data_IF_556269189224
#
_entry.id   IF_556269189224
#
_cell.length_a   1.000
_cell.length_b   1.000
_cell.length_c   1.000
_cell.angle_alpha   90.00
_cell.angle_beta   90.00
_cell.angle_gamma   90.00
#
_symmetry.space_group_name_H-M   'P 1'
#
loop_
_entity.id
_entity.type
_entity.pdbx_description
1 polymer ?
#
# COMPACT_ATOMS: atom_id res chain seq x y z
N UNK A 1 10.65 -5.48 12.34
CA UNK A 1 10.52 -6.43 11.44
C UNK A 1 9.47 -7.74 12.33
N UNK A 2 8.91 -8.51 11.26
CA UNK A 2 7.69 -9.49 11.76
C UNK A 2 8.03 -10.70 11.15
N UNK A 3 8.12 -11.04 9.46
CA UNK A 3 7.98 -11.88 8.76
C UNK A 3 7.09 -12.92 8.88
N UNK A 4 5.75 -12.50 9.00
CA UNK A 4 4.57 -13.45 8.99
C UNK A 4 4.38 -14.06 8.08
N UNK A 5 3.10 -14.60 8.25
CA UNK A 5 1.95 -14.87 7.12
C UNK A 5 0.91 -13.79 6.67
N UNK A 6 0.63 -12.80 5.60
CA UNK A 6 -0.70 -12.23 5.19
C UNK A 6 -1.83 -12.60 6.37
N UNK A 7 -2.34 -12.58 7.09
CA UNK A 7 -3.58 -13.17 7.26
C UNK A 7 -4.47 -12.38 7.86
N UNK A 8 -5.65 -12.16 7.60
CA UNK A 8 -6.95 -10.91 8.25
C UNK A 8 -7.04 -10.62 9.14
N UNK A 9 -6.81 -11.55 10.37
CA UNK A 9 -6.46 -11.94 11.61
C UNK A 9 -5.35 -11.07 12.04
N UNK A 10 -4.22 -11.45 11.45
CA UNK A 10 -3.12 -10.86 11.45
C UNK A 10 -2.99 -9.27 11.54
N UNK A 11 -3.48 -9.04 10.18
CA UNK A 11 -3.50 -7.45 9.99
C UNK A 11 -4.87 -6.93 11.45
N UNK A 12 -5.84 -7.45 11.44
CA UNK A 12 -6.66 -7.05 12.76
C UNK A 12 -5.66 -6.93 14.24
N UNK A 13 -4.56 -7.72 14.69
CA UNK A 13 -4.51 -7.80 15.77
C UNK A 13 -3.02 -6.47 15.43
N UNK A 14 -2.30 -6.27 14.29
CA UNK A 14 -1.61 -5.42 14.29
C UNK A 14 -2.36 -4.03 14.52
N UNK A 15 -3.26 -3.58 13.81
CA UNK A 15 -3.49 -2.48 13.47
C UNK A 15 -5.13 -2.21 15.46
N UNK A 16 -4.91 -3.21 15.82
CA UNK A 16 -5.68 -3.02 17.36
C UNK A 16 -5.29 -1.82 18.43
N UNK A 17 -6.48 -1.12 18.87
CA UNK A 17 -5.35 0.48 19.22
C UNK A 17 -4.84 0.33 20.40
N UNK A 18 -3.79 0.92 20.57
CA UNK A 18 -2.50 0.67 22.10
C UNK A 18 -1.90 -0.12 21.58
N UNK A 19 -2.04 -1.32 20.40
CA UNK A 19 -0.89 -2.22 20.60
C UNK A 19 0.47 -1.45 19.99
N UNK A 20 1.30 -2.25 20.15
CA UNK A 20 2.95 -1.05 20.04
C UNK A 20 3.54 -0.88 18.41
N UNK A 21 2.19 -2.00 17.83
CA UNK A 21 2.56 -2.12 16.32
C UNK A 21 1.27 -1.27 15.77
N UNK A 22 0.85 -0.93 15.98
CA UNK A 22 -0.92 -0.40 15.35
C UNK A 22 -0.41 1.27 15.08
N UNK A 23 0.77 1.88 15.59
CA UNK A 23 1.16 3.20 15.21
C UNK A 23 1.82 3.46 13.45
N UNK A 24 1.27 3.43 12.30
CA UNK A 24 2.21 3.49 11.11
C UNK A 24 1.61 2.50 10.01
N UNK A 25 2.69 2.03 8.82
CA UNK A 25 2.39 1.21 7.99
C UNK A 25 2.92 0.20 8.28
N UNK A 26 1.91 -0.79 7.93
CA UNK A 26 2.70 -2.21 7.51
C UNK A 26 2.97 -2.55 6.12
N UNK A 27 4.06 -3.26 6.35
CA UNK A 27 5.24 -3.76 4.34
C UNK A 27 4.48 -5.01 4.17
N UNK A 28 3.45 -4.98 3.51
CA UNK A 28 3.68 -6.78 2.73
C UNK A 28 4.39 -6.89 1.23
N UNK A 29 4.60 -8.18 1.16
CA UNK A 29 5.60 -8.20 -0.20
C UNK A 29 4.82 -9.98 -0.26
N UNK A 30 4.29 -10.25 -1.38
CA UNK A 30 3.43 -11.38 -1.53
C UNK A 30 2.70 -11.51 -0.74
N UNK A 31 2.31 -13.22 0.05
CA UNK A 31 1.59 -13.15 1.07
C UNK A 31 2.14 -12.99 2.70
N UNK A 32 3.13 -12.23 2.77
CA UNK A 32 4.08 -11.75 3.66
C UNK A 32 3.92 -10.63 3.89
N UNK A 33 3.88 -9.96 5.52
CA UNK A 33 4.11 -9.07 6.46
C UNK A 33 5.74 -8.58 6.60
N UNK A 34 6.24 -8.04 6.02
CA UNK A 34 7.61 -8.42 6.53
C UNK A 34 7.87 -7.07 7.92
N UNK A 35 7.52 -5.93 8.08
CA UNK A 35 7.60 -5.29 9.10
C UNK A 35 5.80 -4.56 9.31
N UNK A 36 5.71 -3.89 10.13
CA UNK A 36 4.33 -3.34 10.91
C UNK A 36 5.20 -1.76 11.72
N UNK A 37 4.45 -0.87 11.88
CA UNK A 37 4.96 0.20 12.63
C UNK A 37 5.67 1.33 11.84
N UNK A 38 5.97 1.01 10.37
CA UNK A 38 6.70 1.56 10.25
C UNK A 38 6.14 3.29 9.77
N UNK A 39 6.98 3.91 9.51
CA UNK A 39 7.21 5.20 9.13
C UNK A 39 7.08 5.38 7.63
N UNK A 40 6.30 6.08 6.90
CA UNK A 40 6.13 6.40 5.55
C UNK A 40 6.70 8.01 5.62
N UNK A 41 7.26 8.22 3.74
CA UNK A 41 7.29 9.07 3.68
C UNK A 41 6.12 10.08 3.44
N UNK A 42 5.98 11.37 3.81
CA UNK A 42 4.81 11.98 3.81
C UNK A 42 4.84 13.14 2.55
N UNK A 43 3.60 13.15 1.59
CA UNK A 43 3.48 14.12 0.92
C UNK A 43 3.56 15.51 1.13
N UNK A 44 4.15 16.48 0.37
CA UNK A 44 4.02 17.81 0.85
C UNK A 44 2.68 18.37 0.54
N UNK A 45 2.61 19.64 1.82
CA UNK A 45 1.54 20.29 1.72
C UNK A 45 1.15 20.82 0.58
N UNK A 46 -0.51 21.16 -0.15
CA UNK A 46 -0.63 21.33 -1.25
C UNK A 46 -0.27 20.66 -2.81
N UNK A 47 -0.12 19.40 -2.40
CA UNK A 47 0.10 18.46 -3.51
C UNK A 47 -1.03 17.62 -4.11
N UNK A 48 -2.04 17.97 -3.24
CA UNK A 48 -3.29 17.69 -3.44
C UNK A 48 -4.15 18.96 -3.04
N UNK A 49 -5.06 19.86 -4.10
CA UNK A 49 -5.87 20.61 -2.95
C UNK A 49 -6.91 20.20 -2.46
N UNK A 50 -7.17 19.04 -1.88
CA UNK A 50 -7.89 18.93 -0.69
C UNK A 50 -7.33 18.60 0.59
N UNK A 51 -7.75 18.90 1.72
CA UNK A 51 -7.33 18.64 3.20
C UNK A 51 -6.69 17.29 3.45
N UNK A 52 -5.73 16.08 3.37
CA UNK A 52 -5.37 15.18 3.88
C UNK A 52 -4.65 14.85 5.31
N UNK A 53 -5.46 14.15 6.35
CA UNK A 53 -5.18 13.20 7.02
C UNK A 53 -3.44 12.72 6.86
N UNK A 54 -2.26 12.36 7.92
CA UNK A 54 -1.41 11.94 7.99
C UNK A 54 -1.36 10.40 7.21
N UNK A 55 -2.12 9.47 7.39
CA UNK A 55 -2.35 8.63 6.72
C UNK A 55 -2.21 8.81 5.29
N UNK A 56 -3.46 9.78 4.55
CA UNK A 56 -3.17 9.79 3.61
C UNK A 56 -2.00 10.23 2.89
N UNK A 57 -1.56 11.67 3.47
CA UNK A 57 -0.06 12.01 3.27
C UNK A 57 0.89 10.22 3.09
N UNK A 58 0.86 10.04 4.15
CA UNK A 58 2.13 8.83 3.89
C UNK A 58 1.69 7.99 2.93
N UNK A 59 1.12 7.39 2.48
CA UNK A 59 0.52 6.81 1.18
C UNK A 59 0.91 7.20 -0.03
N UNK A 60 0.22 8.52 0.33
CA UNK A 60 0.10 9.24 -1.29
C UNK A 60 1.79 9.83 -1.77
N UNK A 61 3.08 10.13 -0.25
CA UNK A 61 4.22 10.52 -0.32
C UNK A 61 4.92 8.75 -0.84
N UNK A 62 4.60 7.82 -0.32
CA UNK A 62 5.43 6.42 -0.47
C UNK A 62 5.11 6.18 -1.72
N UNK A 63 3.37 6.12 -2.75
CA UNK A 63 2.82 6.44 -3.78
C UNK A 63 3.85 7.10 -4.73
N UNK A 64 4.61 8.14 -4.56
CA UNK A 64 5.38 8.80 -5.56
C UNK A 64 6.92 8.41 -5.50
N UNK A 65 6.89 7.75 -4.72
CA UNK A 65 8.58 7.46 -4.58
C UNK A 65 8.78 5.78 -5.49
N UNK A 66 7.61 5.11 -5.10
CA UNK A 66 7.89 3.81 -5.20
C UNK A 66 6.44 3.55 -6.48
N UNK A 67 6.10 2.41 -7.06
CA UNK A 67 5.71 1.29 -7.47
C UNK A 67 4.29 0.80 -6.56
N UNK A 68 4.63 1.20 -5.33
CA UNK A 68 3.62 0.24 -4.45
C UNK A 68 2.23 0.86 -4.61
N UNK A 69 1.45 -0.51 -4.34
CA UNK A 69 -0.11 0.20 -4.02
C UNK A 69 -0.55 -0.03 -2.38
N UNK A 70 -1.03 1.17 -2.26
CA UNK A 70 -0.95 1.79 -0.48
C UNK A 70 -2.31 1.67 -0.45
N UNK A 71 -3.18 0.90 0.50
CA UNK A 71 -4.66 0.89 0.89
C UNK A 71 -4.12 1.50 2.21
N UNK A 72 -5.70 2.69 2.67
CA UNK A 72 -5.08 3.45 3.47
C UNK A 72 -6.78 3.74 4.02
N UNK A 73 -6.94 3.27 5.34
CA UNK A 73 -8.12 3.58 6.38
C UNK A 73 -8.17 4.93 6.65
N UNK A 74 -9.23 5.63 6.77
CA UNK A 74 -8.94 7.05 7.20
C UNK A 74 -9.81 6.92 8.62
N UNK A 75 -9.09 7.67 9.89
CA UNK A 75 -9.77 7.36 11.66
C UNK A 75 -10.87 8.04 11.54
N UNK A 76 -10.85 9.49 10.71
CA UNK A 76 -11.35 10.34 11.24
C UNK A 76 -13.39 9.57 10.29
N UNK A 77 -13.57 8.96 9.34
CA UNK A 77 -14.50 9.15 8.36
C UNK A 77 -14.96 7.68 8.27
N UNK A 78 -13.87 6.70 8.38
CA UNK A 78 -13.80 5.06 7.89
C UNK A 78 -13.74 4.62 6.54
N UNK A 79 -13.55 5.96 5.83
CA UNK A 79 -13.04 6.15 4.05
C UNK A 79 -12.28 4.94 3.87
N UNK A 80 -12.75 4.39 2.72
CA UNK A 80 -11.21 3.47 2.20
C UNK A 80 -10.47 4.24 0.79
N UNK A 81 -9.52 4.44 0.68
CA UNK A 81 -8.63 5.09 -0.28
C UNK A 81 -7.32 3.84 -0.70
N UNK A 82 -7.04 3.93 -1.74
CA UNK A 82 -6.08 3.59 -1.91
C UNK A 82 -5.08 4.72 -3.25
N UNK A 83 -3.67 4.65 -2.57
CA UNK A 83 -2.57 5.07 -3.30
C UNK A 83 -1.70 4.41 -4.22
N UNK A 84 -1.57 4.87 -5.43
CA UNK A 84 -0.34 4.25 -6.49
C UNK A 84 0.27 5.12 -7.29
N UNK A 85 1.15 5.16 -7.84
CA UNK A 85 1.60 6.03 -8.93
C UNK A 85 1.36 7.57 -8.74
N UNK A 86 1.30 7.99 -7.57
CA UNK A 86 1.41 9.85 -7.32
C UNK A 86 -0.61 9.74 -7.10
N UNK A 87 -0.93 8.95 -7.32
CA UNK A 87 -2.88 9.53 -7.43
C UNK A 87 -3.92 8.62 -6.28
N UNK A 88 -4.20 9.12 -5.84
CA UNK A 88 -5.24 8.84 -4.79
C UNK A 88 -6.81 8.61 -4.90
N UNK A 89 -6.71 7.56 -4.93
CA UNK A 89 -8.48 7.20 -4.99
C UNK A 89 -9.37 6.88 -3.76
N UNK A 90 -9.97 7.42 -3.92
CA UNK A 90 -10.87 7.96 -2.10
C UNK A 90 -12.47 7.01 -2.42
N UNK A 91 -12.93 7.37 -1.41
CA UNK A 91 -14.29 6.34 -1.06
C UNK A 91 -15.08 5.32 -1.40
N UNK A 92 -13.29 4.48 -1.59
CA UNK A 92 -13.79 3.16 -2.34
C UNK A 92 -14.79 2.48 -1.36
N UNK A 93 -15.71 1.71 -1.87
CA UNK A 93 -16.49 0.53 -1.02
C UNK A 93 -15.75 -0.65 -1.44
N UNK A 94 -16.81 -1.88 -0.89
CA UNK A 94 -15.72 -3.29 -0.84
C UNK A 94 -15.69 -3.76 -2.23
N UNK A 95 -16.38 -3.58 -3.16
CA UNK A 95 -16.53 -4.11 -4.28
C UNK A 95 -15.65 -3.44 -5.55
N UNK A 96 -15.64 -2.10 -5.36
CA UNK A 96 -14.68 -1.11 -6.08
C UNK A 96 -13.27 -1.37 -5.39
N UNK A 97 -13.05 -1.48 -4.48
CA UNK A 97 -11.48 -1.89 -3.45
C UNK A 97 -11.07 -2.91 -4.22
N UNK A 98 -12.25 -4.19 -4.07
CA UNK A 98 -11.57 -5.57 -5.01
C UNK A 98 -11.59 -5.53 -6.47
N UNK A 99 -11.94 -4.65 -7.18
CA UNK A 99 -11.86 -4.29 -8.26
C UNK A 99 -10.16 -3.47 -8.42
N UNK A 100 -10.09 -2.30 -7.84
CA UNK A 100 -8.83 -1.96 -8.19
C UNK A 100 -7.76 -2.86 -7.68
N UNK A 101 -7.91 -3.11 -6.37
CA UNK A 101 -6.80 -4.45 -5.59
C UNK A 101 -6.32 -5.69 -7.03
N UNK A 102 -7.31 -6.01 -7.11
CA UNK A 102 -7.57 -6.90 -8.07
C UNK A 102 -6.46 -6.26 -9.69
N UNK A 103 -7.06 -5.18 -10.27
CA UNK A 103 -6.40 -4.78 -11.19
C UNK A 103 -4.89 -4.42 -11.16
N UNK A 104 -4.62 -3.92 -10.29
CA UNK A 104 -3.14 -3.17 -9.81
C UNK A 104 -2.00 -4.73 -9.50
N UNK A 105 -2.45 -5.48 -8.38
CA UNK A 105 -1.82 -6.35 -7.57
C UNK A 105 -1.64 -7.86 -8.70
N UNK A 106 -1.96 -7.99 -9.75
CA UNK A 106 -2.53 -8.79 -10.92
C UNK A 106 -0.78 -9.14 -10.76
N UNK A 107 -0.18 -10.57 -10.88
CA UNK A 107 1.33 -10.62 -11.80
C UNK A 107 1.25 -9.95 -13.34
N UNK A 108 2.36 -9.17 -13.58
CA UNK A 108 2.43 -9.13 -14.90
C UNK A 108 2.90 -10.22 -15.26
N UNK A 109 2.17 -10.99 -15.87
CA UNK A 109 2.60 -12.39 -16.32
C UNK A 109 3.34 -12.07 -16.94
N UNK A 110 4.87 -12.57 -16.90
CA UNK A 110 5.98 -12.59 -17.26
C UNK A 110 6.15 -12.41 -19.00
N UNK A 111 5.83 -11.41 -19.57
CA UNK A 111 6.02 -11.15 -20.88
C UNK A 111 7.42 -12.07 -21.64
N UNK A 112 6.72 -13.37 -21.83
CA UNK A 112 7.78 -14.38 -22.46
C UNK A 112 9.09 -13.63 -22.40
N UNK A 113 10.10 -13.02 -21.92
CA UNK A 113 11.33 -12.38 -22.10
C UNK A 113 11.61 -13.45 -22.73
N UNK A 114 12.60 -13.19 -23.61
CA UNK A 114 13.20 -13.99 -25.09
C UNK A 114 14.59 -14.50 -24.04
N UNK A 115 15.01 -15.10 -24.23
CA UNK A 115 16.43 -15.28 -23.37
C UNK A 115 17.53 -14.20 -23.98
N UNK A 116 18.14 -13.69 -23.20
CA UNK A 116 19.14 -12.50 -23.99
C UNK A 116 19.86 -13.05 -24.66
N UNK A 117 20.59 -12.61 -26.04
CA UNK A 117 21.34 -13.37 -26.85
C UNK A 117 22.71 -13.21 -25.71
N UNK A 118 23.22 -14.60 -25.53
CA UNK A 118 24.54 -14.72 -25.63
C UNK A 118 25.48 -13.99 -26.71
N UNK A 119 26.48 -13.37 -26.54
CA UNK A 119 27.20 -12.55 -27.43
C UNK A 119 28.43 -13.49 -27.18
N UNK A 120 28.64 -14.75 -27.26
CA UNK A 120 30.07 -15.49 -27.93
C UNK A 120 30.96 -14.79 -28.33
N UNK A 121 31.88 -13.88 -27.58
CA UNK A 121 32.93 -13.55 -28.66
C UNK A 121 33.81 -14.72 -29.24
#
# INVERSE_FOLDING_TARGET
>A
RINGELTAEFLEAIFFPNSPLHDGAVIVRGNQILAAGCVLPLAEEGTVRERMGTRHRAGLGLSMQTDAVVLILSEELGQIAVAHEGKLLRNLDPDRLRQVLTSLLQPRTELHRPPLPVWRR
#
